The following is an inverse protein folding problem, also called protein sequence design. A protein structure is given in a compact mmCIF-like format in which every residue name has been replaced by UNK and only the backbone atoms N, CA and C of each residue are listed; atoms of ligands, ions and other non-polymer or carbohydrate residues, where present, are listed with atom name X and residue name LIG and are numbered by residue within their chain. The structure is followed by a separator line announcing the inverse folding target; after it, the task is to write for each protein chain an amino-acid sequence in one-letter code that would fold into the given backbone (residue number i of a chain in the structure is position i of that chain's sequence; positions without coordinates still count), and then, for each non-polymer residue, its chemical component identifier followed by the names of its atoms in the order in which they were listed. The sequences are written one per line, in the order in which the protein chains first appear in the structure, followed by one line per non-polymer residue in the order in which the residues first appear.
data_IF_809608099282
#
_entry.id   IF_809608099282
#
_cell.length_a   1.000
_cell.length_b   1.000
_cell.length_c   1.000
_cell.angle_alpha   90.00
_cell.angle_beta   90.00
_cell.angle_gamma   90.00
#
_symmetry.space_group_name_H-M   'P 1'
#
loop_
_entity.id
_entity.type
_entity.pdbx_description
1 polymer ?
#
# COMPACT_ATOMS: atom_id res chain seq x y z
N UNK A 1 -0.31 10.84 -5.58
CA UNK A 1 -0.03 10.66 -4.31
C UNK A 1 -1.52 9.83 -3.97
N UNK A 2 -1.38 8.94 -3.01
CA UNK A 2 -2.63 8.29 -2.78
C UNK A 2 -2.64 7.97 -1.23
N UNK A 3 -3.56 8.49 -0.61
CA UNK A 3 -3.65 8.19 1.08
C UNK A 3 -4.35 6.82 1.39
N UNK A 4 -3.82 6.27 1.98
CA UNK A 4 -4.43 4.58 2.58
C UNK A 4 -4.51 4.69 3.78
N UNK A 5 -5.40 4.20 4.41
CA UNK A 5 -5.37 3.82 5.82
C UNK A 5 -4.53 2.28 6.20
N UNK A 6 -4.05 2.27 6.73
CA UNK A 6 -3.03 1.11 7.05
C UNK A 6 -3.56 0.71 8.72
N UNK A 7 -4.20 -0.53 8.24
CA UNK A 7 -4.63 -1.10 9.70
C UNK A 7 -3.09 -2.13 10.38
N UNK A 8 -3.53 -2.29 12.13
CA UNK A 8 -1.88 -2.36 12.56
C UNK A 8 -2.26 -4.31 12.54
N UNK A 9 -2.61 -4.75 11.58
CA UNK A 9 -3.01 -5.95 11.28
C UNK A 9 -1.69 -6.56 10.60
N UNK A 10 -1.62 -5.38 9.71
CA UNK A 10 -0.61 -5.70 8.80
C UNK A 10 1.12 -5.37 9.30
N UNK A 11 1.38 -6.76 9.95
CA UNK A 11 2.73 -6.09 10.76
C UNK A 11 4.35 -6.19 9.89
N UNK A 12 5.09 -5.41 9.93
CA UNK A 12 6.69 -5.12 9.36
C UNK A 12 6.56 -4.48 7.96
N UNK A 13 5.27 -4.17 7.88
CA UNK A 13 5.37 -3.44 6.35
C UNK A 13 6.20 -2.03 6.01
N UNK A 14 6.97 -2.20 5.24
CA UNK A 14 7.98 -1.10 4.93
C UNK A 14 7.87 -0.21 3.28
N UNK A 15 8.67 0.48 3.43
CA UNK A 15 8.87 1.51 2.56
C UNK A 15 9.24 0.89 1.34
N UNK A 16 8.43 1.00 -0.04
CA UNK A 16 8.70 0.08 -1.57
C UNK A 16 7.95 -1.23 -1.38
N UNK A 17 6.85 -1.56 -0.34
CA UNK A 17 6.22 -2.95 -0.87
C UNK A 17 4.91 -2.09 -1.75
N UNK A 18 4.50 -3.40 -2.20
CA UNK A 18 3.33 -2.86 -3.25
C UNK A 18 1.78 -3.20 -2.57
N UNK A 19 1.48 -2.51 -2.46
CA UNK A 19 -0.03 -2.46 -1.72
C UNK A 19 -1.01 -2.54 -2.51
N UNK A 20 -2.25 -3.35 -2.33
CA UNK A 20 -3.95 -3.84 -2.93
C UNK A 20 -4.68 -2.64 -1.87
N UNK A 21 -4.76 -1.68 -2.31
CA UNK A 21 -5.96 -0.62 -1.85
C UNK A 21 -7.43 -0.93 -2.33
N UNK A 22 -8.47 -0.70 -1.19
CA UNK A 22 -9.74 -0.64 -1.69
C UNK A 22 -10.24 0.57 -1.47
N UNK A 23 -11.47 0.68 -2.11
CA UNK A 23 -12.06 2.43 -1.44
C UNK A 23 -12.99 2.27 -0.64
N UNK A 24 -12.87 2.74 0.46
CA UNK A 24 -13.91 2.58 1.51
C UNK A 24 -14.71 3.91 1.99
N UNK A 25 -15.46 4.21 2.87
CA UNK A 25 -16.44 5.63 3.04
C UNK A 25 -15.14 6.66 3.60
N UNK A 26 -15.59 7.75 3.49
CA UNK A 26 -14.57 8.49 3.71
C UNK A 26 -13.72 8.58 5.19
N UNK A 27 -12.78 8.31 5.56
CA UNK A 27 -11.92 8.10 6.97
C UNK A 27 -11.34 9.28 7.94
N UNK A 28 -10.97 10.15 6.85
CA UNK A 28 -10.36 11.94 7.01
C UNK A 28 -10.60 12.48 5.41
N UNK A 29 -10.10 14.12 6.02
CA UNK A 29 -10.00 14.41 5.42
C UNK A 29 -9.40 14.05 3.60
N UNK A 30 -8.48 13.44 3.97
CA UNK A 30 -7.58 12.66 2.24
C UNK A 30 -7.77 11.00 2.50
N UNK A 31 -8.01 10.87 3.64
CA UNK A 31 -8.25 9.08 3.36
C UNK A 31 -9.70 8.92 3.44
N UNK A 32 -9.87 7.88 1.78
CA UNK A 32 -10.90 7.23 1.22
C UNK A 32 -10.45 5.95 0.57
N UNK A 33 -9.73 5.22 1.05
CA UNK A 33 -8.99 4.00 0.69
C UNK A 33 -8.34 3.29 1.79
N UNK A 34 -8.37 2.01 2.21
CA UNK A 34 -8.11 0.99 3.40
C UNK A 34 -6.83 -0.19 2.72
N UNK A 35 -6.01 0.12 3.27
CA UNK A 35 -5.16 -1.62 2.65
C UNK A 35 -5.83 -2.69 2.75
N UNK A 36 -5.86 -3.49 1.96
CA UNK A 36 -6.51 -4.73 1.71
C UNK A 36 -5.09 -5.84 1.75
N UNK A 37 -4.44 -5.90 1.22
CA UNK A 37 -3.19 -6.90 1.52
C UNK A 37 -1.87 -6.17 1.05
N UNK A 38 -0.74 -6.76 1.51
CA UNK A 38 0.76 -6.56 1.29
C UNK A 38 1.18 -7.59 0.77
N UNK A 39 1.97 -6.83 -0.57
CA UNK A 39 3.10 -7.61 -1.30
C UNK A 39 4.72 -7.06 -1.04
N UNK A 40 5.74 -7.97 -0.06
CA UNK A 40 6.70 -7.79 0.32
C UNK A 40 7.25 -7.46 -0.97
N UNK A 41 8.28 -6.74 -0.66
CA UNK A 41 9.23 -6.33 -1.97
C UNK A 41 10.41 -7.55 -2.09
N UNK A 42 10.45 -8.47 -2.65
CA UNK A 42 11.37 -9.31 -3.39
C UNK A 42 12.41 -8.42 -4.23
N UNK A 43 13.67 -7.96 -3.01
CA UNK A 43 15.16 -7.39 -3.78
C UNK A 43 15.86 -8.27 -5.03
N UNK A 44 15.15 -8.68 -5.74
CA UNK A 44 16.10 -8.91 -7.26
C UNK A 44 16.13 -7.45 -7.98
N UNK A 45 17.48 -7.11 -8.10
CA UNK A 45 17.78 -6.42 -9.18
C UNK A 45 17.49 -4.99 -8.97
N UNK A 46 18.09 -4.11 -9.48
CA UNK A 46 17.98 -2.56 -10.05
C UNK A 46 17.40 -1.77 -10.61
N UNK A 47 16.41 -1.16 -10.51
CA UNK A 47 15.57 -0.57 -11.65
C UNK A 47 14.59 -1.31 -11.91
N UNK A 48 13.01 -1.25 -10.65
CA UNK A 48 11.70 -1.60 -11.15
C UNK A 48 10.92 -0.09 -12.04
N UNK A 49 10.49 -0.42 -13.70
CA UNK A 49 9.38 0.08 -14.11
C UNK A 49 8.97 -0.82 -14.27
N UNK A 50 7.29 -1.01 -13.19
CA UNK A 50 6.39 -2.02 -13.37
C UNK A 50 5.37 -0.69 -14.25
N UNK A 51 4.46 -1.45 -15.27
CA UNK A 51 3.41 -0.57 -15.93
C UNK A 51 2.42 -0.30 -15.29
N UNK A 52 2.01 -1.08 -14.36
CA UNK A 52 1.25 -0.78 -13.99
C UNK A 52 1.39 -1.18 -12.24
#
# INVERSE_FOLDING_TARGET
NLAAHMSPCFIGVQQGDTVTVGQCRPLSKTVRFNVLKVQKKVVKGSKNFAKF
#
